data_IF_747368907147
#
_entry.id   IF_747368907147
#
_cell.length_a   1.000
_cell.length_b   1.000
_cell.length_c   1.000
_cell.angle_alpha   90.00
_cell.angle_beta   90.00
_cell.angle_gamma   90.00
#
_symmetry.space_group_name_H-M   'P 1'
#
loop_
_entity.id
_entity.type
_entity.pdbx_description
1 polymer ?
#
# COMPACT_ATOMS: atom_id res chain seq x y z
N UNK A 1 -1.09 17.06 0.88
CA UNK A 1 -0.45 17.74 1.78
C UNK A 1 0.57 19.24 1.97
N UNK A 2 0.17 20.35 2.55
CA UNK A 2 1.28 21.26 2.32
C UNK A 2 -0.08 22.31 2.47
N UNK A 3 0.31 24.04 2.44
CA UNK A 3 -0.32 25.01 2.75
C UNK A 3 -1.58 25.86 1.59
N UNK A 4 -2.01 24.84 0.90
CA UNK A 4 -2.24 25.18 -0.58
C UNK A 4 -3.52 24.41 -0.87
N UNK A 5 -3.76 22.79 0.20
CA UNK A 5 -4.77 22.20 0.16
C UNK A 5 -5.86 22.45 -0.02
N UNK A 6 -6.55 22.30 -1.42
CA UNK A 6 -8.01 22.38 -1.37
C UNK A 6 -8.65 21.24 -1.14
N UNK A 7 -9.27 21.80 0.61
CA UNK A 7 -9.96 20.64 1.36
C UNK A 7 -11.09 20.63 0.72
N UNK A 8 -12.36 21.32 0.12
CA UNK A 8 -13.33 20.62 -0.35
C UNK A 8 -12.94 19.71 -1.63
N UNK A 9 -12.33 20.08 -2.13
CA UNK A 9 -11.69 19.17 -3.49
C UNK A 9 -11.78 17.82 -3.27
N UNK A 10 -10.76 17.96 -2.20
CA UNK A 10 -9.90 16.33 -1.70
C UNK A 10 -11.06 15.78 -0.99
N UNK A 11 -11.89 16.34 -0.18
CA UNK A 11 -13.38 15.70 0.45
C UNK A 11 -14.14 15.18 -0.72
N UNK A 12 -14.65 16.15 -2.01
CA UNK A 12 -15.69 15.33 -3.00
C UNK A 12 -15.16 14.32 -3.42
N UNK A 13 -13.57 14.10 -3.77
CA UNK A 13 -13.03 13.48 -4.87
C UNK A 13 -12.89 12.17 -4.02
N UNK A 14 -13.15 12.08 -2.29
CA UNK A 14 -12.92 10.93 -1.36
C UNK A 14 -14.51 10.43 -1.62
N UNK A 15 -14.99 11.04 -1.27
CA UNK A 15 -16.61 10.62 -1.28
C UNK A 15 -17.24 10.23 -2.76
N UNK A 16 -17.08 10.41 -3.80
CA UNK A 16 -17.00 9.96 -4.76
C UNK A 16 -16.12 8.62 -5.29
N UNK A 17 -14.66 8.89 -4.90
CA UNK A 17 -14.62 7.52 -4.98
C UNK A 17 -14.87 6.42 -4.55
N UNK A 18 -15.29 6.48 -2.87
CA UNK A 18 -15.58 5.54 -1.87
C UNK A 18 -16.83 4.90 -2.27
N UNK A 19 -18.01 6.15 -2.81
CA UNK A 19 -19.29 5.44 -3.39
C UNK A 19 -19.28 4.36 -4.42
N UNK A 20 -18.02 4.66 -5.55
CA UNK A 20 -18.00 3.77 -6.73
C UNK A 20 -17.14 2.40 -5.89
N UNK A 21 -16.17 2.32 -5.10
CA UNK A 21 -15.75 1.46 -4.29
C UNK A 21 -16.80 0.55 -4.04
N UNK A 22 -17.64 1.36 -3.25
CA UNK A 22 -18.69 0.45 -2.50
C UNK A 22 -19.59 -0.40 -3.88
N UNK A 23 -19.71 0.19 -4.79
CA UNK A 23 -20.48 -0.15 -5.99
C UNK A 23 -20.56 -1.18 -6.68
N UNK A 24 -18.48 -1.45 -6.57
CA UNK A 24 -17.67 -2.52 -7.30
C UNK A 24 -17.58 -3.51 -6.40
N UNK A 25 -17.82 -3.52 -5.06
CA UNK A 25 -17.55 -4.34 -3.68
C UNK A 25 -16.23 -4.46 -3.47
N UNK A 26 -15.60 -2.86 -3.88
CA UNK A 26 -14.52 -3.36 -3.34
C UNK A 26 -14.21 -3.57 -1.34
N UNK A 27 -13.66 -3.97 -1.18
CA UNK A 27 -13.34 -4.25 0.41
C UNK A 27 -12.00 -3.36 0.93
N UNK A 28 -11.16 -3.10 0.13
CA UNK A 28 -10.17 -2.25 0.32
C UNK A 28 -9.88 -0.73 -0.91
N UNK A 29 -9.37 0.08 -0.33
CA UNK A 29 -8.95 1.33 -1.13
C UNK A 29 -7.65 2.00 -0.75
N UNK A 30 -6.97 1.58 -1.99
CA UNK A 30 -5.54 2.03 -1.08
C UNK A 30 -5.22 3.81 -1.15
N UNK A 31 -4.61 4.03 -0.56
CA UNK A 31 -4.31 5.26 -0.36
C UNK A 31 -2.57 5.58 -0.49
N UNK A 32 -2.15 5.24 -1.88
CA UNK A 32 -0.91 4.64 -2.57
C UNK A 32 -0.52 5.83 -3.32
N UNK A 33 -1.53 7.04 -3.68
CA UNK A 33 -0.72 8.10 -4.67
C UNK A 33 0.37 9.02 -3.89
N UNK A 34 1.39 8.67 -4.78
CA UNK A 34 2.93 9.79 -3.87
C UNK A 34 2.50 11.13 -3.88
N UNK A 35 2.30 11.49 -5.04
CA UNK A 35 2.06 13.33 -4.92
C UNK A 35 1.04 13.61 -3.81
N UNK A 36 -0.02 12.38 -3.49
CA UNK A 36 -0.92 13.31 -2.29
C UNK A 36 0.24 13.07 -1.08
N UNK A 37 0.74 12.47 -0.93
CA UNK A 37 1.79 12.66 0.07
C UNK A 37 3.03 12.80 0.30
N UNK A 38 3.51 13.93 -0.78
CA UNK A 38 4.30 14.60 -0.85
C UNK A 38 4.34 16.26 -0.05
N UNK A 39 5.59 15.78 1.18
CA UNK A 39 5.51 17.24 1.34
C UNK A 39 6.09 17.94 0.69
N UNK A 40 5.33 19.68 0.76
CA UNK A 40 6.18 20.43 0.09
C UNK A 40 7.55 21.34 0.48
N UNK A 41 8.40 21.54 -0.51
CA UNK A 41 9.69 22.39 0.18
C UNK A 41 9.20 23.28 0.94
N UNK A 42 10.13 23.92 2.19
CA UNK A 42 9.56 24.81 3.06
C UNK A 42 8.75 24.33 3.61
N UNK A 43 7.76 23.40 3.59
CA UNK A 43 6.26 22.58 4.69
C UNK A 43 7.11 22.06 5.81
N UNK A 44 6.69 22.56 6.99
CA UNK A 44 7.08 22.05 8.24
C UNK A 44 6.62 19.89 8.16
N UNK A 45 7.58 19.19 8.02
CA UNK A 45 7.00 17.46 8.08
C UNK A 45 5.93 17.08 8.85
N UNK A 46 6.43 17.42 10.07
CA UNK A 46 5.33 17.52 11.29
C UNK A 46 3.76 18.24 10.58
N UNK A 47 3.91 19.07 10.37
CA UNK A 47 2.57 19.69 9.86
C UNK A 47 1.86 18.67 8.89
N UNK A 48 2.87 18.34 7.27
CA UNK A 48 2.11 17.38 6.61
C UNK A 48 1.36 15.62 7.46
N UNK A 49 2.26 15.73 8.08
CA UNK A 49 1.80 14.26 9.23
C UNK A 49 0.59 14.76 9.88
N UNK A 50 0.57 15.64 10.50
CA UNK A 50 -0.71 16.13 11.22
C UNK A 50 -1.74 16.31 9.92
N UNK A 51 -1.71 17.13 8.89
CA UNK A 51 -2.66 17.25 7.70
C UNK A 51 -3.22 16.00 7.18
N UNK A 52 -2.05 14.45 7.27
CA UNK A 52 -2.36 13.34 6.45
C UNK A 52 -3.14 12.56 7.57
N UNK A 53 -3.22 12.63 9.37
CA UNK A 53 -3.21 12.33 10.15
C UNK A 53 -4.93 12.69 10.32
N UNK A 54 -5.15 13.77 9.89
CA UNK A 54 -6.24 14.19 9.84
C UNK A 54 -7.31 13.96 8.78
N UNK A 55 -6.68 13.92 7.55
CA UNK A 55 -7.12 12.88 6.38
C UNK A 55 -7.53 11.03 6.50
N UNK A 56 -6.39 10.73 7.18
CA UNK A 56 -7.15 9.69 7.59
C UNK A 56 -8.49 9.33 8.31
N UNK A 57 -8.47 9.99 9.38
CA UNK A 57 -9.56 9.82 10.05
C UNK A 57 -11.00 10.34 8.98
N UNK A 58 -10.66 11.70 8.95
CA UNK A 58 -11.98 11.91 7.68
C UNK A 58 -12.16 11.08 6.60
N UNK A 59 -11.36 10.35 5.82
CA UNK A 59 -11.51 9.32 5.38
C UNK A 59 -11.90 8.12 5.65
N UNK A 60 -11.45 7.51 7.10
CA UNK A 60 -12.05 6.54 7.84
C UNK A 60 -13.32 7.08 8.12
N UNK A 61 -13.84 7.45 8.44
CA UNK A 61 -15.09 7.99 8.85
C UNK A 61 -16.08 7.87 7.88
N UNK A 62 -15.71 8.09 6.39
CA UNK A 62 -16.33 7.82 5.00
C UNK A 62 -16.18 6.45 4.48
N UNK A 63 -15.11 5.59 5.13
CA UNK A 63 -14.65 4.57 3.98
C UNK A 63 -16.23 3.53 5.62
N UNK A 64 -15.85 3.22 6.74
CA UNK A 64 -16.60 2.83 7.46
C UNK A 64 -18.24 2.44 7.38
N UNK A 65 -18.56 3.80 6.74
CA UNK A 65 -20.18 4.36 6.63
C UNK A 65 -20.67 3.05 5.05
N UNK A 66 -19.83 2.70 4.78
CA UNK A 66 -19.76 1.41 3.37
C UNK A 66 -18.78 0.25 3.20
N UNK A 67 -18.36 -0.06 4.55
CA UNK A 67 -17.99 -1.62 5.08
C UNK A 67 -16.67 -1.21 4.04
N UNK A 68 -15.79 -0.46 3.83
CA UNK A 68 -14.38 -0.18 3.32
C UNK A 68 -13.48 -0.09 4.04
N UNK A 69 -12.29 -0.88 4.23
CA UNK A 69 -10.90 -0.38 4.63
C UNK A 69 -10.06 0.40 3.92
N UNK A 70 -9.39 1.22 4.06
CA UNK A 70 -8.66 2.65 3.51
C UNK A 70 -6.76 2.00 4.17
N UNK A 71 -5.88 1.04 2.94
CA UNK A 71 -4.96 1.06 3.26
C UNK A 71 -3.80 1.91 2.86
N UNK A 72 -3.06 2.16 3.54
CA UNK A 72 -2.11 3.46 3.60
C UNK A 72 -0.94 2.22 3.09
N UNK A 73 -0.17 3.01 2.00
CA UNK A 73 0.84 2.07 0.93
C UNK A 73 2.20 3.41 1.22
N UNK A 74 3.18 2.54 1.86
CA UNK A 74 4.30 3.15 2.06
C UNK A 74 4.92 3.39 0.16
N UNK A 75 5.79 4.57 0.02
CA UNK A 75 6.07 4.57 -1.16
C UNK A 75 7.64 4.65 -1.34
N UNK A 76 8.77 4.31 -1.70
CA UNK A 76 9.89 4.70 -2.30
C UNK A 76 10.43 6.32 -1.90
N UNK A 77 11.67 6.73 -1.66
CA UNK A 77 11.75 8.32 -1.51
C UNK A 77 12.20 8.92 -2.73
N UNK A 78 12.39 8.11 -3.81
CA UNK A 78 11.78 8.74 -5.27
C UNK A 78 10.56 8.85 -5.49
N UNK A 79 9.82 8.64 -4.97
CA UNK A 79 8.27 8.55 -5.43
C UNK A 79 7.70 9.89 -4.60
N UNK A 80 7.96 9.48 -3.00
CA UNK A 80 7.37 10.72 -1.79
C UNK A 80 8.28 10.83 -0.89
N UNK A 81 8.26 11.58 -0.19
CA UNK A 81 9.43 12.36 0.85
C UNK A 81 8.50 12.24 2.22
N UNK A 82 7.24 11.46 2.11
CA UNK A 82 6.68 11.06 3.76
C UNK A 82 6.27 9.28 3.04
N UNK A 83 5.96 8.80 4.93
CA UNK A 83 5.13 7.60 4.49
C UNK A 83 5.94 6.44 3.72
N UNK A 84 7.12 6.43 4.14
CA UNK A 84 8.63 5.56 3.13
C UNK A 84 8.45 4.31 3.44
N UNK A 85 8.09 3.74 4.42
CA UNK A 85 8.77 2.14 5.72
C UNK A 85 7.12 2.18 6.10
N UNK A 86 7.02 0.48 6.54
CA UNK A 86 5.62 -0.17 6.59
C UNK A 86 5.48 0.60 7.70
N UNK A 87 6.24 0.74 8.60
CA UNK A 87 6.53 0.95 10.22
C UNK A 87 6.06 2.47 10.36
N UNK A 88 6.28 3.76 8.95
CA UNK A 88 5.71 4.55 8.83
C UNK A 88 4.34 5.02 8.99
N UNK A 89 3.67 4.29 7.81
CA UNK A 89 2.51 3.99 7.50
C UNK A 89 1.40 3.55 8.87
N UNK A 90 2.21 2.55 9.78
CA UNK A 90 1.61 2.13 10.69
C UNK A 90 1.84 3.17 12.34
N UNK A 91 2.47 4.22 11.87
CA UNK A 91 2.81 5.01 13.09
C UNK A 91 1.48 6.20 12.74
N UNK A 92 1.34 6.63 11.68
CA UNK A 92 0.65 7.17 10.67
C UNK A 92 -1.28 6.60 10.88
N UNK A 93 -1.45 5.33 10.94
CA UNK A 93 -2.48 4.68 11.32
C UNK A 93 -2.96 4.64 12.73
N UNK A 94 -1.63 4.18 13.57
CA UNK A 94 -1.92 4.35 14.89
C UNK A 94 -2.07 5.81 15.50
N UNK A 95 -1.88 6.84 14.92
CA UNK A 95 -1.76 7.97 15.24
C UNK A 95 -3.40 8.88 14.65
N UNK A 96 -3.74 8.54 13.81
CA UNK A 96 -5.30 8.39 13.48
C UNK A 96 -6.33 7.76 14.26
N UNK A 97 -5.87 6.61 14.85
CA UNK A 97 -6.80 5.70 15.74
C UNK A 97 -8.28 5.30 14.90
N UNK A 98 -8.30 5.07 13.94
CA UNK A 98 -9.44 4.45 13.31
C UNK A 98 -9.71 3.47 12.82
N UNK A 99 -10.50 2.87 13.41
CA UNK A 99 -10.64 1.35 12.96
C UNK A 99 -10.48 1.02 11.12
N UNK A 100 -11.32 1.47 10.18
CA UNK A 100 -10.84 1.46 8.61
C UNK A 100 -9.76 1.84 8.21
N UNK A 101 -8.63 2.32 9.06
CA UNK A 101 -7.45 2.79 8.73
C UNK A 101 -6.45 1.75 9.04
N UNK A 102 -5.78 1.29 7.98
CA UNK A 102 -4.89 -0.25 8.03
C UNK A 102 -3.70 0.64 6.93
N UNK A 103 -3.25 -0.82 6.66
CA UNK A 103 -1.51 -0.28 6.34
C UNK A 103 -1.82 -1.87 4.91
N UNK A 104 -0.96 -1.34 3.72
CA UNK A 104 -0.27 -2.10 2.84
C UNK A 104 1.15 -2.56 2.74
N UNK A 105 1.57 -3.46 2.59
CA UNK A 105 3.05 -3.52 2.24
C UNK A 105 2.98 -4.01 0.63
N UNK A 106 4.02 -3.10 0.25
CA UNK A 106 4.50 -3.17 -1.64
C UNK A 106 5.81 -3.84 -1.28
N UNK A 107 5.63 -4.94 -1.83
CA UNK A 107 7.30 -5.44 -1.75
C UNK A 107 8.14 -4.60 -2.77
N UNK A 108 7.98 -4.07 -3.99
CA UNK A 108 8.99 -3.57 -4.87
C UNK A 108 9.32 -1.75 -3.95
N UNK A 109 8.80 -1.13 -3.04
CA UNK A 109 8.60 -0.10 -1.87
C UNK A 109 9.56 -0.31 -1.13
N UNK A 110 9.20 -1.57 -0.69
CA UNK A 110 10.18 -2.34 0.85
C UNK A 110 11.61 -2.35 0.36
N UNK A 111 11.99 -2.69 -1.37
CA UNK A 111 12.97 -3.43 -1.81
C UNK A 111 13.88 -2.19 -2.19
N UNK A 112 13.10 -1.02 -2.89
CA UNK A 112 13.78 0.48 -2.91
C UNK A 112 14.30 0.91 -2.68
N UNK A 113 13.64 0.90 -0.75
CA UNK A 113 14.01 1.72 0.30
C UNK A 113 14.82 0.61 1.24
N UNK A 114 14.93 -0.47 1.02
CA UNK A 114 16.18 -1.41 1.86
C UNK A 114 15.92 -1.70 2.85
N UNK A 115 14.31 -1.49 3.28
CA UNK A 115 13.78 -2.05 4.58
C UNK A 115 13.59 -3.15 4.52
N UNK A 116 13.83 -3.98 5.87
CA UNK A 116 13.52 -5.38 6.15
C UNK A 116 11.77 -5.50 6.34
N UNK A 117 11.78 -6.75 6.62
CA UNK A 117 10.48 -7.62 7.46
C UNK A 117 10.17 -7.06 8.57
N UNK A 118 10.99 -6.59 9.41
CA UNK A 118 11.21 -6.60 10.23
C UNK A 118 9.69 -5.61 11.28
N UNK A 119 9.56 -4.80 10.08
CA UNK A 119 8.73 -4.06 10.70
C UNK A 119 6.72 -4.41 10.19
N UNK A 120 7.11 -5.21 9.39
CA UNK A 120 5.86 -6.39 8.83
C UNK A 120 5.52 -7.43 10.00
N UNK A 121 6.45 -8.12 10.22
CA UNK A 121 6.06 -9.02 11.41
C UNK A 121 6.06 -8.60 12.78
N UNK A 122 6.52 -7.14 13.29
CA UNK A 122 6.12 -6.67 14.18
C UNK A 122 4.65 -6.12 14.32
N UNK A 123 4.06 -6.11 13.30
CA UNK A 123 2.73 -4.65 13.66
C UNK A 123 1.85 -5.00 12.56
N UNK A 124 2.62 -6.12 11.65
CA UNK A 124 1.38 -6.79 10.39
C UNK A 124 0.09 -7.30 10.65
N UNK A 125 0.44 -8.38 11.68
CA UNK A 125 -0.83 -9.45 12.44
C UNK A 125 -2.05 -7.64 12.58
N UNK A 126 -1.97 -6.83 13.34
CA UNK A 126 -2.66 -6.31 13.33
C UNK A 126 -3.31 -4.66 11.96
N UNK A 127 -1.94 -4.71 11.85
CA UNK A 127 -2.57 -3.50 10.34
C UNK A 127 -2.50 -4.17 9.17
N UNK A 128 -1.88 -4.95 8.81
CA UNK A 128 -1.54 -5.45 7.54
C UNK A 128 -2.98 -5.81 6.74
N UNK A 129 -3.86 -5.38 5.66
CA UNK A 129 -4.96 -5.95 5.24
C UNK A 129 -4.71 -5.99 3.62
N UNK A 130 -3.35 -5.50 2.92
CA UNK A 130 -3.19 -6.03 1.47
C UNK A 130 -1.78 -5.97 1.21
N UNK A 131 -1.61 -6.71 0.18
CA UNK A 131 0.25 -6.49 -0.23
C UNK A 131 -0.22 -6.25 -1.94
N UNK A 132 1.19 -5.24 -2.21
CA UNK A 132 1.37 -5.14 -3.62
C UNK A 132 2.49 -6.12 -3.95
N UNK A 133 3.07 -6.50 -4.71
CA UNK A 133 4.02 -7.49 -5.45
C UNK A 133 4.23 -7.21 -6.95
N UNK A 134 5.87 -6.65 -7.10
CA UNK A 134 6.00 -6.75 -8.41
C UNK A 134 7.54 -7.25 -8.26
N UNK A 135 7.81 -7.61 -8.90
CA UNK A 135 9.54 -7.72 -9.43
C UNK A 135 10.92 -6.19 -9.09
N UNK A 136 11.68 -6.25 -8.14
CA UNK A 136 12.10 -5.16 -7.69
C UNK A 136 12.67 -4.95 -9.57
N UNK A 137 13.33 -5.62 -10.28
CA UNK A 137 14.64 -5.07 -11.33
C UNK A 137 12.78 -4.79 -12.54
N UNK A 138 12.85 -3.53 -12.66
CA UNK A 138 12.08 -2.94 -14.09
C UNK A 138 10.37 -2.92 -13.27
N UNK A 139 10.00 -3.44 -12.36
CA UNK A 139 8.49 -3.20 -11.37
C UNK A 139 7.96 -4.22 -12.05
N UNK A 140 8.54 -5.26 -12.95
CA UNK A 140 7.80 -6.46 -13.62
C UNK A 140 7.13 -6.89 -13.34
N UNK A 141 6.75 -8.50 -14.21
CA UNK A 141 6.09 -8.92 -13.31
C UNK A 141 6.69 -10.23 -12.58
N UNK A 142 6.47 -10.70 -11.09
CA UNK A 142 7.62 -12.26 -10.86
C UNK A 142 6.77 -13.50 -11.61
N UNK A 143 7.59 -14.27 -11.39
CA UNK A 143 7.21 -15.57 -11.51
C UNK A 143 8.39 -16.76 -11.55
N UNK A 144 9.16 -16.31 -10.70
CA UNK A 144 10.24 -17.37 -10.45
C UNK A 144 10.67 -16.97 -8.99
N UNK A 145 11.26 -17.67 -8.27
CA UNK A 145 12.16 -17.69 -6.77
C UNK A 145 13.31 -17.39 -7.36
N UNK A 146 13.79 -17.51 -8.12
CA UNK A 146 15.33 -17.10 -8.48
C UNK A 146 15.59 -15.34 -8.88
N UNK A 147 14.46 -14.56 -9.34
CA UNK A 147 14.56 -13.73 -9.86
C UNK A 147 14.99 -12.69 -8.52
N UNK A 148 14.71 -12.71 -7.48
CA UNK A 148 15.20 -12.22 -6.28
C UNK A 148 15.09 -13.02 -4.85
N UNK A 149 16.87 -12.95 -4.44
CA UNK A 149 17.19 -13.83 -3.18
C UNK A 149 16.03 -13.57 -1.80
N UNK A 150 15.31 -12.65 -1.85
CA UNK A 150 14.58 -11.68 -0.66
C UNK A 150 12.99 -12.23 -0.70
N UNK A 151 12.41 -12.75 -1.94
CA UNK A 151 11.13 -13.43 -2.10
C UNK A 151 11.17 -14.77 -0.78
N UNK A 152 11.73 -15.25 -0.35
CA UNK A 152 11.40 -16.57 0.84
C UNK A 152 11.36 -15.52 1.98
N UNK A 153 12.46 -14.66 2.11
CA UNK A 153 12.05 -13.80 3.51
C UNK A 153 10.69 -13.05 3.44
N UNK A 154 9.96 -12.83 2.43
CA UNK A 154 9.12 -11.79 2.61
C UNK A 154 8.14 -12.74 2.79
N UNK A 155 7.69 -14.03 2.00
CA UNK A 155 6.58 -15.04 2.14
C UNK A 155 6.35 -15.47 3.38
N UNK A 156 8.29 -15.92 4.05
CA UNK A 156 7.95 -16.27 5.40
C UNK A 156 7.54 -15.34 6.36
N UNK A 157 7.67 -13.82 6.18
CA UNK A 157 6.82 -13.44 6.94
C UNK A 157 5.40 -13.01 6.69
N UNK A 158 4.58 -13.11 5.84
CA UNK A 158 3.49 -13.62 5.82
C UNK A 158 2.94 -14.70 6.11
N UNK A 159 3.41 -15.67 6.01
CA UNK A 159 3.16 -16.83 6.82
C UNK A 159 3.11 -16.67 8.39
N UNK A 160 4.05 -16.18 8.77
CA UNK A 160 4.41 -16.12 10.18
C UNK A 160 3.22 -15.12 10.60
N UNK A 161 2.49 -14.30 10.13
CA UNK A 161 1.72 -13.21 10.42
C UNK A 161 0.12 -13.95 10.11
N UNK A 162 0.50 -15.35 9.57
CA UNK A 162 -1.03 -16.23 9.28
C UNK A 162 -1.81 -15.16 8.12
N UNK A 163 -1.55 -14.76 7.33
CA UNK A 163 -1.99 -13.32 6.31
C UNK A 163 -2.85 -14.30 5.08
N UNK A 164 -3.97 -13.94 5.56
CA UNK A 164 -4.88 -14.60 5.00
C UNK A 164 -5.55 -13.84 3.49
N UNK A 165 -5.21 -12.71 3.47
CA UNK A 165 -6.15 -11.71 2.49
C UNK A 165 -5.18 -11.30 0.96
N UNK A 166 -5.71 -10.74 0.22
CA UNK A 166 -5.03 -10.60 -1.13
C UNK A 166 -3.55 -9.95 -0.92
N UNK A 167 -2.78 -10.59 -2.33
CA UNK A 167 -1.87 -10.40 -2.76
C UNK A 167 -2.00 -9.45 -4.68
N UNK A 168 -2.08 -8.31 -4.42
CA UNK A 168 -1.89 -7.91 -6.06
C UNK A 168 -0.91 -7.98 -6.57
N UNK A 169 -0.58 -8.05 -7.90
CA UNK A 169 0.72 -7.15 -8.64
C UNK A 169 0.68 -6.19 -9.05
N UNK A 170 1.40 -5.23 -8.58
CA UNK A 170 1.28 -3.65 -9.09
C UNK A 170 3.04 -3.28 -9.93
N UNK A 171 3.31 -3.91 -11.04
CA UNK A 171 4.07 -3.77 -12.07
C UNK A 171 3.77 -3.54 -13.66
N UNK A 172 4.92 -3.47 -14.79
CA UNK A 172 4.72 -3.20 -15.48
C UNK A 172 4.95 -4.97 -16.82
N UNK A 173 3.88 -5.38 -17.27
CA UNK A 173 4.34 -6.50 -18.70
C UNK A 173 5.63 -5.78 -19.47
N UNK A 174 6.23 -6.49 -19.86
CA UNK A 174 7.16 -6.59 -20.93
C UNK A 174 6.81 -5.81 -22.19
N UNK A 175 5.69 -6.03 -22.08
CA UNK A 175 4.74 -5.42 -23.29
C UNK A 175 3.07 -5.74 -23.26
N UNK A 176 2.21 -5.41 -23.90
CA UNK A 176 1.29 -5.13 -23.89
C UNK A 176 0.70 -6.88 -24.32
N UNK A 177 1.23 -6.75 -25.53
CA UNK A 177 1.44 -8.74 -26.46
C UNK A 177 1.24 -9.67 -25.29
N UNK A 178 2.79 -9.22 -23.94
CA UNK A 178 3.28 -10.18 -23.25
C UNK A 178 2.23 -10.07 -21.48
N UNK A 179 0.94 -9.64 -22.14
CA UNK A 179 0.66 -9.14 -20.63
C UNK A 179 -0.06 -10.03 -20.11
N UNK A 180 -0.83 -11.25 -20.62
CA UNK A 180 -1.96 -12.18 -20.36
C UNK A 180 -1.31 -13.41 -20.40
N UNK A 181 0.22 -13.70 -20.17
CA UNK A 181 1.11 -14.77 -20.74
C UNK A 181 2.06 -14.14 -19.10
N UNK A 182 2.01 -13.32 -18.98
CA UNK A 182 2.83 -13.02 -17.62
C UNK A 182 2.42 -12.86 -16.58
N UNK A 183 0.79 -12.53 -17.02
CA UNK A 183 0.25 -12.27 -15.72
C UNK A 183 -0.73 -13.72 -15.09
N UNK A 184 -0.45 -14.90 -16.10
CA UNK A 184 -0.98 -16.08 -15.74
C UNK A 184 0.41 -16.93 -14.66
N UNK A 185 1.75 -16.57 -15.12
CA UNK A 185 2.54 -16.94 -15.05
C UNK A 185 2.86 -16.82 -13.42
N UNK A 186 2.85 -14.65 -13.23
CA UNK A 186 2.46 -14.16 -11.57
C UNK A 186 2.02 -15.15 -10.60
N UNK A 187 0.33 -15.01 -11.33
CA UNK A 187 -0.35 -15.97 -10.46
C UNK A 187 -0.19 -17.32 -10.27
N UNK A 188 0.30 -18.03 -10.73
CA UNK A 188 0.95 -19.36 -10.37
C UNK A 188 1.72 -19.02 -9.71
N UNK A 189 2.61 -18.30 -9.62
CA UNK A 189 4.17 -18.19 -8.81
C UNK A 189 3.51 -17.67 -7.64
N UNK A 190 2.74 -16.71 -7.18
CA UNK A 190 2.06 -16.46 -6.25
C UNK A 190 1.52 -17.33 -5.67
N UNK A 191 0.35 -18.17 -6.28
CA UNK A 191 -0.36 -19.26 -5.63
C UNK A 191 0.57 -19.87 -4.66
N UNK A 192 2.18 -20.59 -5.46
CA UNK A 192 2.67 -21.13 -4.72
C UNK A 192 3.61 -21.13 -3.64
N UNK A 193 3.68 -19.43 -3.84
CA UNK A 193 4.10 -18.76 -2.81
C UNK A 193 3.84 -18.72 -1.47
N UNK A 194 2.25 -18.58 -1.53
CA UNK A 194 1.25 -18.66 -0.17
C UNK A 194 1.00 -19.96 0.17
N UNK A 195 1.29 -21.43 -0.80
CA UNK A 195 0.68 -22.52 -0.48
C UNK A 195 -0.66 -22.75 -0.74
N UNK A 196 -1.03 -21.86 -2.36
CA UNK A 196 -2.59 -22.51 -2.30
C UNK A 196 -2.70 -23.10 -3.67
#
# INVERSE_FOLDING_TARGET
VGAKVDKPRVRDFYQKALVWAQQLGCRYVVLGSPWSKCCPEGFAREKALDQMCQWCVEIGDEAEKRGIIIALEPNNQQETNLLNTFADVVALAKSAGHPNIRCLQDYYHLKMERDTVDGLVRDGKEYLVHSHFARFDKRGFPKDWTEDAYYPVYFEALKKLHYDSGISMEGFPKSRESFAVEAAATCRFLKEAVGR
#
